data_IF_251041851435
#
_entry.id   IF_251041851435
#
_cell.length_a   1.000
_cell.length_b   1.000
_cell.length_c   1.000
_cell.angle_alpha   90.00
_cell.angle_beta   90.00
_cell.angle_gamma   90.00
#
_symmetry.space_group_name_H-M   'P 1'
#
loop_
_entity.id
_entity.type
_entity.pdbx_description
1 polymer ?
#
# COMPACT_ATOMS: atom_id res chain seq x y z
N UNK A 1 -11.32 27.55 1.43
CA UNK A 1 -10.66 26.12 1.37
C UNK A 1 -11.66 25.03 2.21
N UNK A 2 -11.88 24.17 1.17
CA UNK A 2 -12.61 23.05 1.44
C UNK A 2 -11.98 22.15 2.62
N UNK A 3 -12.65 22.07 3.40
CA UNK A 3 -12.33 20.75 4.82
C UNK A 3 -12.25 19.74 4.32
N UNK A 4 -11.16 18.90 4.93
CA UNK A 4 -10.32 17.67 4.47
C UNK A 4 -10.56 16.48 5.84
N UNK A 5 -10.95 15.78 5.72
CA UNK A 5 -11.21 15.32 6.97
C UNK A 5 -10.34 13.79 6.47
N UNK A 6 -9.27 13.73 7.68
CA UNK A 6 -7.84 12.46 7.44
C UNK A 6 -7.61 11.53 8.41
N UNK A 7 -8.84 10.57 8.46
CA UNK A 7 -8.52 9.65 9.62
C UNK A 7 -7.15 8.74 9.39
N UNK A 8 -6.69 8.49 10.05
CA UNK A 8 -5.35 7.66 10.35
C UNK A 8 -4.23 8.58 10.03
N UNK A 9 -3.77 9.63 10.09
CA UNK A 9 -2.82 10.65 9.46
C UNK A 9 -1.92 10.70 10.37
N UNK A 10 -1.44 9.96 11.87
CA UNK A 10 -0.09 9.65 12.18
C UNK A 10 0.10 8.75 11.39
N UNK A 11 -0.48 8.00 10.86
CA UNK A 11 0.34 6.70 9.77
C UNK A 11 1.56 7.20 9.11
N UNK A 12 1.92 6.13 8.36
CA UNK A 12 3.25 6.86 7.30
C UNK A 12 2.54 7.64 6.10
N UNK A 13 1.22 7.19 5.62
CA UNK A 13 1.11 7.36 4.48
C UNK A 13 -0.05 8.72 4.83
N UNK A 14 -0.71 9.08 6.33
CA UNK A 14 -1.09 10.41 6.54
C UNK A 14 -0.33 11.35 6.98
N UNK A 15 0.71 10.93 7.19
CA UNK A 15 2.07 12.12 7.54
C UNK A 15 2.75 13.29 6.84
N UNK A 16 2.55 12.17 5.78
CA UNK A 16 3.17 12.49 3.97
C UNK A 16 2.23 13.53 3.94
N UNK A 17 0.86 12.61 3.25
CA UNK A 17 -0.23 13.09 2.94
C UNK A 17 -0.91 14.56 3.52
N UNK A 18 -0.82 14.85 4.71
CA UNK A 18 -0.60 15.74 5.91
C UNK A 18 -0.16 17.15 5.18
N UNK A 19 1.15 17.08 5.16
CA UNK A 19 2.11 18.09 5.05
C UNK A 19 1.77 18.25 2.96
N UNK A 20 1.42 17.48 2.43
CA UNK A 20 1.54 18.04 0.98
C UNK A 20 0.16 18.90 0.78
N UNK A 21 -1.05 18.68 1.83
CA UNK A 21 -2.34 19.00 1.38
C UNK A 21 -2.54 20.31 2.28
N UNK A 22 -1.87 20.24 3.36
CA UNK A 22 -2.06 22.27 3.91
C UNK A 22 -1.94 23.15 3.41
N UNK A 23 -1.15 23.33 2.65
CA UNK A 23 -1.39 24.63 1.54
C UNK A 23 -2.57 24.83 0.52
N UNK A 24 -3.48 23.72 0.28
CA UNK A 24 -4.43 23.54 -0.46
C UNK A 24 -5.84 23.27 0.29
N UNK A 25 -5.82 23.14 1.14
CA UNK A 25 -7.17 22.56 2.19
C UNK A 25 -6.94 22.74 3.32
N UNK A 26 -7.89 22.90 4.21
CA UNK A 26 -8.17 23.18 5.75
C UNK A 26 -8.15 21.34 6.34
N UNK A 27 -7.12 20.49 6.80
CA UNK A 27 -6.96 19.17 7.36
C UNK A 27 -7.65 19.44 8.95
N UNK A 28 -8.70 18.38 8.70
CA UNK A 28 -9.42 18.04 10.09
C UNK A 28 -8.54 16.48 10.70
N UNK A 29 -7.71 16.51 11.60
CA UNK A 29 -7.07 15.51 12.08
C UNK A 29 -7.63 14.49 13.45
N UNK A 30 -8.56 13.98 13.09
CA UNK A 30 -9.15 13.43 14.24
C UNK A 30 -8.15 12.27 15.02
N UNK A 31 -7.88 12.49 16.10
CA UNK A 31 -7.86 11.35 16.92
C UNK A 31 -8.59 10.17 17.11
N UNK A 32 -7.82 9.08 17.80
CA UNK A 32 -9.21 7.61 17.63
C UNK A 32 -9.74 8.14 18.42
N UNK A 33 -9.92 8.73 19.42
CA UNK A 33 -10.61 8.71 20.06
C UNK A 33 -12.10 9.90 19.46
N UNK A 34 -11.81 10.96 19.22
CA UNK A 34 -12.39 11.75 19.17
C UNK A 34 -12.95 11.21 16.87
N UNK A 35 -12.76 10.03 16.63
CA UNK A 35 -13.50 9.52 15.41
C UNK A 35 -14.91 9.06 16.03
N UNK A 36 -15.21 9.17 17.45
CA UNK A 36 -16.79 8.84 17.72
C UNK A 36 -17.35 9.64 17.78
N UNK A 37 -16.94 11.03 17.84
CA UNK A 37 -17.87 11.99 18.13
C UNK A 37 -19.02 12.78 17.00
N UNK A 38 -20.01 12.88 17.79
CA UNK A 38 -21.29 12.61 16.70
C UNK A 38 -20.80 14.19 15.69
N UNK A 39 -20.13 15.27 15.83
CA UNK A 39 -19.70 16.18 14.87
C UNK A 39 -18.86 15.93 14.36
N UNK A 40 -18.41 15.13 14.16
CA UNK A 40 -16.92 14.85 13.16
C UNK A 40 -17.10 14.81 11.59
N UNK A 41 -18.09 14.98 11.61
CA UNK A 41 -18.57 15.41 9.68
C UNK A 41 -19.19 16.47 9.33
N UNK A 42 -19.51 17.41 10.23
CA UNK A 42 -19.73 19.09 10.48
C UNK A 42 -18.52 19.73 9.67
N UNK A 43 -19.06 20.18 8.36
CA UNK A 43 -18.18 21.09 7.85
C UNK A 43 -17.59 20.38 6.87
N UNK A 44 -17.43 19.09 6.66
CA UNK A 44 -16.51 18.25 6.18
C UNK A 44 -16.87 18.21 4.39
N UNK A 45 -15.82 18.71 3.62
CA UNK A 45 -16.32 18.48 2.13
C UNK A 45 -15.72 17.06 1.55
N UNK A 46 -14.83 16.32 2.40
CA UNK A 46 -14.16 15.17 1.73
C UNK A 46 -13.61 14.53 2.91
N UNK A 47 -14.03 12.83 2.64
CA UNK A 47 -12.87 12.31 3.78
C UNK A 47 -12.42 11.31 2.68
N UNK A 48 -10.81 11.20 3.89
CA UNK A 48 -10.01 10.72 3.05
C UNK A 48 -9.48 9.61 4.52
N UNK A 49 -10.17 8.31 4.18
CA UNK A 49 -9.88 7.33 5.36
C UNK A 49 -8.84 6.21 5.54
N UNK A 50 -7.48 6.68 5.96
CA UNK A 50 -6.52 6.21 5.86
C UNK A 50 -6.03 5.26 7.04
N UNK A 51 -7.27 5.37 8.27
CA UNK A 51 -7.11 4.40 9.38
C UNK A 51 -7.42 2.91 9.46
N UNK A 52 -6.32 2.34 9.67
CA UNK A 52 -6.49 0.76 9.25
C UNK A 52 -5.23 0.37 10.14
N UNK A 53 -5.20 -1.15 10.55
CA UNK A 53 -3.71 -1.51 11.06
C UNK A 53 -4.03 -2.61 9.47
N UNK A 54 -2.25 -2.33 9.13
CA UNK A 54 -1.99 -2.78 7.82
C UNK A 54 -0.61 -4.35 8.52
N UNK A 55 -0.24 -3.95 9.57
CA UNK A 55 0.84 -4.87 10.22
C UNK A 55 0.84 -5.29 11.50
N UNK A 56 1.44 -5.95 11.69
CA UNK A 56 0.89 -6.52 13.33
C UNK A 56 2.65 -6.84 13.31
N UNK A 57 3.14 -6.02 14.63
CA UNK A 57 4.93 -6.17 15.23
C UNK A 57 4.31 -6.96 16.21
N UNK A 58 3.34 -7.39 16.87
CA UNK A 58 2.81 -8.28 17.92
C UNK A 58 3.11 -9.48 17.95
N UNK A 59 4.04 -10.34 18.53
CA UNK A 59 3.87 -11.66 18.88
C UNK A 59 2.54 -12.33 18.86
N UNK A 60 1.66 -11.74 19.54
CA UNK A 60 0.05 -12.23 20.13
C UNK A 60 -0.67 -11.18 19.22
N UNK A 61 -1.68 -11.23 18.34
CA UNK A 61 -2.21 -10.63 17.51
C UNK A 61 -4.29 -11.48 18.09
N UNK A 62 -4.67 -11.08 18.79
CA UNK A 62 -6.24 -11.33 19.33
C UNK A 62 -6.88 -11.20 17.72
N UNK A 63 -7.52 -12.35 17.31
CA UNK A 63 -8.00 -12.84 16.04
C UNK A 63 -8.74 -11.51 15.53
N UNK A 64 -9.42 -10.80 16.07
CA UNK A 64 -10.21 -9.92 15.88
C UNK A 64 -10.08 -8.27 15.75
N UNK A 65 -8.46 -7.99 15.98
CA UNK A 65 -8.52 -6.58 16.05
C UNK A 65 -8.54 -6.18 14.62
N UNK A 66 -8.21 -7.12 13.36
CA UNK A 66 -7.98 -6.43 12.09
C UNK A 66 -9.23 -6.14 11.45
N UNK A 67 -10.65 -7.28 12.09
CA UNK A 67 -11.72 -6.81 11.77
C UNK A 67 -12.71 -5.61 12.38
N UNK A 68 -12.09 -5.49 13.73
CA UNK A 68 -12.12 -4.15 14.35
C UNK A 68 -12.15 -2.96 13.21
N UNK A 69 -10.77 -2.52 14.00
CA UNK A 69 -9.88 -1.31 12.85
C UNK A 69 -10.30 -1.05 11.14
N UNK A 70 -10.30 -2.13 10.82
CA UNK A 70 -10.50 -2.29 9.10
C UNK A 70 -11.38 -2.45 8.38
N UNK A 71 -12.87 -3.27 9.15
CA UNK A 71 -13.63 -2.90 8.71
C UNK A 71 -14.94 -2.62 9.35
N UNK A 72 -15.08 -2.61 10.66
CA UNK A 72 -16.16 -1.87 11.53
C UNK A 72 -16.22 -0.38 11.85
N UNK A 73 -14.91 0.12 11.98
CA UNK A 73 -14.62 1.56 11.71
C UNK A 73 -14.82 1.93 10.58
N UNK A 74 -14.79 1.37 9.70
CA UNK A 74 -14.81 1.86 7.95
C UNK A 74 -16.22 1.87 7.68
N UNK A 75 -16.92 0.86 8.11
CA UNK A 75 -18.40 0.47 8.34
C UNK A 75 -19.29 1.80 9.35
N UNK A 76 -18.75 2.20 10.39
CA UNK A 76 -19.22 3.59 11.01
C UNK A 76 -19.10 4.44 10.29
N UNK A 77 -17.72 4.60 9.76
CA UNK A 77 -17.82 5.98 9.29
C UNK A 77 -18.25 6.37 8.04
N UNK A 78 -18.14 5.16 7.29
CA UNK A 78 -19.21 5.62 5.82
C UNK A 78 -20.41 5.73 6.05
N UNK A 79 -21.45 4.97 7.38
CA UNK A 79 -22.76 5.27 7.71
C UNK A 79 -23.08 6.36 7.66
N UNK A 80 -21.95 7.17 8.66
CA UNK A 80 -21.88 8.60 9.26
C UNK A 80 -21.93 9.21 8.12
N UNK A 81 -20.93 8.89 7.06
CA UNK A 81 -20.81 9.90 5.69
C UNK A 81 -21.92 10.19 4.74
N UNK A 82 -22.70 8.85 4.81
CA UNK A 82 -23.90 8.55 4.27
C UNK A 82 -25.12 9.91 4.68
N UNK A 83 -25.14 9.85 5.97
CA UNK A 83 -26.03 10.40 6.79
C UNK A 83 -25.37 12.33 6.54
N UNK A 84 -24.55 12.76 6.61
CA UNK A 84 -23.78 13.79 6.47
C UNK A 84 -24.04 14.65 5.45
N UNK A 85 -23.05 16.01 5.40
CA UNK A 85 -23.78 16.88 4.56
C UNK A 85 -22.26 16.89 3.33
N UNK A 86 -21.50 15.49 3.77
CA UNK A 86 -19.69 15.33 3.53
C UNK A 86 -20.19 15.18 1.65
N UNK A 87 -19.62 15.45 0.69
CA UNK A 87 -19.79 15.02 -0.83
C UNK A 87 -19.23 13.41 -1.17
N UNK A 88 -17.45 13.95 -0.42
CA UNK A 88 -16.42 13.02 -1.22
C UNK A 88 -16.40 11.59 -0.07
N UNK A 89 -16.16 10.19 -0.29
CA UNK A 89 -15.18 9.54 0.51
C UNK A 89 -14.55 8.89 -0.07
N UNK A 90 -13.05 8.75 0.43
CA UNK A 90 -12.27 8.20 -0.35
C UNK A 90 -11.83 7.20 0.34
N UNK A 91 -11.56 5.71 0.02
CA UNK A 91 -11.40 4.70 1.26
C UNK A 91 -10.00 3.51 0.53
N UNK A 92 -9.21 4.05 1.53
CA UNK A 92 -7.73 3.47 1.29
C UNK A 92 -7.47 2.52 1.65
N UNK A 93 -8.19 1.48 0.35
CA UNK A 93 -7.93 -0.44 0.52
C UNK A 93 -6.30 -1.10 -0.09
N UNK A 94 -5.97 -2.18 -0.20
CA UNK A 94 -5.30 -2.55 -0.72
C UNK A 94 -5.17 -3.70 -1.93
N UNK A 95 -4.09 -3.90 -2.92
CA UNK A 95 -4.30 -4.52 -3.57
C UNK A 95 -4.15 -6.18 -3.60
N UNK A 96 -3.85 -6.56 -2.01
CA UNK A 96 -3.55 -7.81 -1.48
C UNK A 96 -5.20 -8.36 -1.08
N UNK A 97 -6.59 -7.44 -1.50
CA UNK A 97 -7.98 -8.17 -1.75
C UNK A 97 -7.45 -8.79 -3.27
N UNK A 98 -7.03 -8.87 -3.64
CA UNK A 98 -6.82 -9.78 -5.17
C UNK A 98 -6.39 -10.81 -4.63
N UNK A 99 -5.22 -10.85 -3.66
CA UNK A 99 -4.45 -12.07 -4.00
C UNK A 99 -2.78 -11.64 -3.45
N UNK A 100 -1.99 -12.28 -3.34
CA UNK A 100 -1.09 -12.20 -3.00
C UNK A 100 0.32 -12.82 -4.13
N UNK A 101 -0.54 -13.14 -5.82
CA UNK A 101 0.72 -13.12 -6.37
C UNK A 101 -0.28 -12.89 -8.04
N UNK A 102 0.11 -12.95 -9.31
CA UNK A 102 -0.61 -12.46 -10.66
C UNK A 102 0.68 -13.43 -11.69
N UNK A 103 -0.34 -14.03 -12.87
CA UNK A 103 0.20 -14.21 -13.49
C UNK A 103 -0.07 -13.46 -15.10
N UNK A 104 -0.84 -12.11 -14.79
CA UNK A 104 -0.91 -10.81 -15.82
C UNK A 104 -1.48 -9.95 -14.73
N UNK A 105 -1.17 -8.37 -15.08
CA UNK A 105 -1.46 -7.71 -14.15
C UNK A 105 -3.17 -7.63 -13.79
N UNK A 106 -2.63 -7.35 -12.84
CA UNK A 106 -4.10 -6.86 -11.87
C UNK A 106 -4.91 -5.86 -12.78
N UNK A 107 -6.38 -6.01 -12.47
CA UNK A 107 -6.97 -4.81 -13.17
C UNK A 107 -8.15 -4.76 -12.02
N UNK A 108 -8.88 -3.67 -12.16
CA UNK A 108 -9.95 -3.38 -11.13
C UNK A 108 -11.29 -4.82 -11.60
N UNK A 109 -11.53 -5.08 -12.33
CA UNK A 109 -12.24 -6.21 -12.79
C UNK A 109 -11.50 -7.18 -12.11
N UNK A 110 -10.89 -7.67 -12.08
CA UNK A 110 -10.05 -8.95 -11.42
C UNK A 110 -10.61 -9.42 -10.17
N UNK A 111 -11.22 -10.76 -9.80
CA UNK A 111 -11.71 -11.21 -9.01
C UNK A 111 -11.34 -11.27 -7.62
N UNK A 112 -11.36 -11.10 -6.36
CA UNK A 112 -11.37 -11.06 -5.49
C UNK A 112 -10.79 -12.37 -4.66
N UNK A 113 -9.44 -11.95 -3.93
CA UNK A 113 -8.93 -13.47 -3.42
C UNK A 113 -7.97 -13.53 -2.24
N UNK A 114 -8.81 -12.59 -1.46
CA UNK A 114 -7.48 -12.12 -0.05
C UNK A 114 -7.21 -13.62 0.37
N UNK A 115 -6.18 -13.56 1.12
CA UNK A 115 -5.62 -14.73 1.54
C UNK A 115 -5.06 -14.35 2.86
N UNK A 116 -4.93 -13.61 3.48
CA UNK A 116 -5.03 -12.92 5.16
C UNK A 116 -6.02 -12.09 5.61
N UNK A 117 -5.95 -12.22 7.17
CA UNK A 117 -6.48 -11.41 7.95
C UNK A 117 -6.89 -9.80 7.40
N UNK A 118 -5.79 -9.48 7.21
CA UNK A 118 -5.81 -7.90 6.58
C UNK A 118 -6.37 -7.82 5.07
N UNK A 119 -6.20 -8.65 4.26
CA UNK A 119 -6.56 -8.59 3.12
C UNK A 119 -7.96 -8.55 2.92
N UNK A 120 -8.60 -9.94 3.54
CA UNK A 120 -10.06 -10.64 3.88
C UNK A 120 -10.89 -9.10 4.58
N UNK A 121 -10.40 -8.50 6.08
CA UNK A 121 -11.22 -7.45 6.20
C UNK A 121 -10.95 -5.65 5.32
N UNK A 122 -9.98 -5.80 4.53
CA UNK A 122 -10.20 -4.80 3.57
C UNK A 122 -11.39 -4.95 2.39
N UNK A 123 -11.47 -6.27 2.24
CA UNK A 123 -12.28 -6.52 1.25
C UNK A 123 -13.67 -6.95 1.83
N UNK A 124 -14.19 -7.03 3.23
CA UNK A 124 -15.24 -7.22 3.95
C UNK A 124 -15.70 -5.32 4.31
N UNK A 125 -14.91 -4.08 4.28
CA UNK A 125 -15.09 -2.78 4.29
C UNK A 125 -15.49 -3.07 2.24
N UNK A 126 -15.08 -2.76 1.38
CA UNK A 126 -15.04 -2.58 -0.04
C UNK A 126 -16.39 -3.20 -0.26
N UNK A 127 -16.66 -4.49 -0.29
CA UNK A 127 -18.03 -5.29 -0.24
C UNK A 127 -19.31 -4.77 0.51
N UNK A 128 -18.88 -3.35 1.84
CA UNK A 128 -19.75 -3.04 2.26
C UNK A 128 -20.31 -1.53 1.90
N UNK A 129 -19.20 -0.97 1.54
CA UNK A 129 -19.00 0.31 0.49
C UNK A 129 -19.68 0.10 -0.72
N UNK A 130 -19.66 -1.02 -1.26
CA UNK A 130 -19.86 -1.26 -2.28
C UNK A 130 -21.27 -1.34 -3.10
N UNK A 131 -22.59 -2.15 -2.15
CA UNK A 131 -23.34 -2.89 -1.83
C UNK A 131 -23.97 -1.01 -1.15
N UNK A 132 -23.75 -0.61 -1.18
CA UNK A 132 -24.33 1.20 -0.70
C UNK A 132 -24.25 2.31 -2.12
N UNK A 133 -23.05 1.37 -3.00
CA UNK A 133 -22.48 2.69 -4.07
C UNK A 133 -23.73 3.19 -4.57
N UNK A 134 -24.99 2.35 -5.26
CA UNK A 134 -25.62 2.24 -6.05
C UNK A 134 -27.11 2.86 -5.30
N UNK A 135 -26.97 3.36 -4.22
CA UNK A 135 -28.30 4.19 -3.34
C UNK A 135 -27.50 5.53 -2.71
N UNK A 136 -26.44 6.35 -3.25
CA UNK A 136 -25.84 7.50 -3.14
C UNK A 136 -25.56 8.23 -3.79
N UNK A 137 -25.83 9.40 -4.52
CA UNK A 137 -25.74 10.83 -5.11
C UNK A 137 -24.44 10.47 -5.02
N UNK A 138 -23.58 10.65 -3.53
CA UNK A 138 -22.27 11.39 -2.90
C UNK A 138 -20.98 10.36 -3.47
N UNK A 139 -20.16 11.03 -3.90
CA UNK A 139 -18.67 10.70 -4.70
C UNK A 139 -18.17 9.66 -3.71
N UNK A 140 -17.57 8.17 -4.21
CA UNK A 140 -17.09 7.35 -3.24
C UNK A 140 -16.05 6.81 -3.95
N UNK A 141 -14.86 7.08 -3.74
CA UNK A 141 -13.76 6.07 -4.10
C UNK A 141 -12.99 5.36 -3.16
N UNK A 142 -12.49 4.20 -3.81
CA UNK A 142 -12.03 2.98 -3.62
C UNK A 142 -10.64 2.79 -3.64
N UNK A 143 -9.63 3.04 -2.83
CA UNK A 143 -7.96 2.88 -3.79
C UNK A 143 -6.96 1.70 -3.18
N UNK A 144 -6.83 1.34 -4.58
CA UNK A 144 -6.35 -0.42 -4.07
C UNK A 144 -4.75 0.20 -4.55
N UNK A 145 -4.00 0.01 -3.47
CA UNK A 145 -2.46 0.11 -3.54
C UNK A 145 -1.80 -0.63 -3.31
N UNK A 146 -0.35 -1.49 -3.83
CA UNK A 146 0.28 -2.48 -3.85
C UNK A 146 0.84 -1.52 -2.47
N UNK A 147 2.93 -2.11 -2.02
CA UNK A 147 3.10 -2.24 -0.95
C UNK A 147 3.42 -0.35 -1.64
N UNK A 148 3.18 0.69 -0.89
CA UNK A 148 3.71 2.14 -0.46
C UNK A 148 5.20 2.30 -0.13
N UNK A 149 6.03 3.35 -0.83
CA UNK A 149 7.22 3.28 -0.35
C UNK A 149 7.73 5.03 -0.07
N UNK A 150 8.59 5.20 0.42
CA UNK A 150 8.71 6.56 0.33
C UNK A 150 10.16 6.84 1.75
N UNK A 151 10.31 8.30 1.56
CA UNK A 151 11.22 8.18 2.82
C UNK A 151 10.52 8.05 4.11
N UNK A 152 10.77 7.71 5.21
CA UNK A 152 10.40 7.10 6.28
C UNK A 152 9.46 6.34 6.34
N UNK A 153 9.62 5.29 5.51
CA UNK A 153 8.25 4.11 5.81
C UNK A 153 9.06 3.32 7.31
N UNK A 154 8.02 2.52 7.47
CA UNK A 154 8.74 0.98 8.09
C UNK A 154 7.73 -0.09 8.01
N UNK A 155 8.40 -1.03 7.89
CA UNK A 155 8.19 -2.20 7.21
C UNK A 155 8.83 -2.97 6.15
N UNK A 156 8.00 -3.99 5.43
CA UNK A 156 8.40 -5.09 4.46
C UNK A 156 9.86 -4.64 3.52
N UNK A 157 9.56 -3.33 2.82
CA UNK A 157 11.24 -2.98 2.31
C UNK A 157 12.30 -2.44 3.21
N UNK A 158 11.86 -2.21 4.20
CA UNK A 158 13.16 -1.79 5.12
C UNK A 158 14.04 -3.66 5.22
N UNK A 159 13.25 -4.65 5.52
CA UNK A 159 13.82 -5.51 6.02
C UNK A 159 14.31 -6.11 4.54
N UNK A 160 13.83 -6.14 3.14
CA UNK A 160 14.75 -6.09 2.10
C UNK A 160 15.82 -5.82 2.08
N UNK A 161 16.07 -4.45 2.15
CA UNK A 161 17.00 -3.13 2.52
C UNK A 161 17.99 -4.57 3.59
N UNK A 162 17.50 -4.81 4.61
CA UNK A 162 18.20 -5.23 5.19
C UNK A 162 19.03 -6.84 5.39
N UNK A 163 18.27 -7.14 4.82
CA UNK A 163 18.63 -8.52 3.61
C UNK A 163 19.69 -8.24 3.19
N UNK A 164 19.60 -7.33 1.79
CA UNK A 164 20.47 -7.29 0.51
C UNK A 164 21.70 -6.78 1.11
N UNK A 165 21.71 -5.89 2.50
CA UNK A 165 22.71 -5.27 2.88
C UNK A 165 23.35 -5.85 3.59
N UNK A 166 23.07 -7.20 3.78
CA UNK A 166 23.88 -8.34 4.88
C UNK A 166 24.21 -9.71 3.99
N UNK A 167 23.58 -9.92 2.79
CA UNK A 167 24.41 -10.81 2.09
C UNK A 167 25.44 -10.34 1.23
N UNK A 168 26.32 -11.18 0.46
CA UNK A 168 27.38 -10.68 -0.17
C UNK A 168 26.92 -11.16 -1.79
N UNK A 169 25.74 -12.22 -1.75
CA UNK A 169 25.15 -12.35 -2.77
C UNK A 169 23.91 -12.70 -2.95
N UNK A 170 23.64 -12.79 -4.12
CA UNK A 170 21.86 -12.35 -4.51
C UNK A 170 21.48 -14.03 -4.48
N UNK A 171 20.95 -14.83 -4.27
CA UNK A 171 20.75 -16.17 -4.77
C UNK A 171 19.52 -17.10 -5.17
N UNK A 172 18.86 -15.99 -5.62
CA UNK A 172 17.33 -16.26 -6.02
C UNK A 172 17.41 -15.44 -7.56
N UNK A 173 18.61 -15.57 -8.26
CA UNK A 173 19.19 -15.44 -9.53
C UNK A 173 17.76 -16.00 -11.02
N UNK A 174 17.72 -17.22 -10.36
CA UNK A 174 16.68 -18.40 -11.24
C UNK A 174 14.77 -17.75 -10.88
N UNK A 175 14.71 -16.80 -10.18
CA UNK A 175 13.43 -16.38 -10.24
C UNK A 175 13.52 -14.77 -10.53
N UNK A 176 12.71 -14.33 -11.72
CA UNK A 176 12.34 -13.83 -12.85
C UNK A 176 10.83 -12.52 -11.81
N UNK A 177 10.35 -12.92 -10.53
CA UNK A 177 9.49 -12.41 -10.17
C UNK A 177 9.71 -10.32 -10.33
N UNK A 178 8.81 -10.37 -10.49
CA UNK A 178 8.28 -8.63 -10.83
C UNK A 178 7.01 -8.10 -10.21
N UNK A 179 7.46 -6.84 -9.23
CA UNK A 179 6.24 -6.36 -9.07
C UNK A 179 6.19 -5.00 -8.84
N UNK A 180 4.46 -4.34 -8.58
CA UNK A 180 4.17 -3.24 -8.39
C UNK A 180 4.30 -2.67 -7.45
N UNK A 181 5.15 -1.59 -7.06
CA UNK A 181 4.69 -0.41 -6.15
C UNK A 181 4.46 0.83 -6.14
N UNK A 182 4.31 1.62 -5.50
CA UNK A 182 3.92 2.97 -5.00
C UNK A 182 4.24 4.13 -4.75
N UNK A 183 5.17 4.52 -5.13
CA UNK A 183 5.68 5.65 -4.58
C UNK A 183 4.50 6.65 -3.92
N UNK A 184 5.34 7.00 -2.48
CA UNK A 184 4.33 7.58 -1.85
C UNK A 184 3.99 9.42 -2.46
N UNK A 185 4.69 9.74 -3.29
CA UNK A 185 4.45 11.26 -4.11
C UNK A 185 3.77 11.27 -5.10
N UNK A 186 3.23 9.78 -5.21
CA UNK A 186 2.53 9.18 -7.21
C UNK A 186 1.29 8.96 -5.96
N UNK A 187 0.98 8.89 -4.78
CA UNK A 187 -0.37 8.59 -4.13
C UNK A 187 -0.78 9.98 -3.86
N UNK A 188 -0.11 11.12 -3.29
CA UNK A 188 -0.28 11.98 -2.83
C UNK A 188 -0.37 12.90 -4.45
N UNK A 189 -0.02 12.51 -5.26
CA UNK A 189 -0.57 13.12 -6.02
C UNK A 189 -1.96 13.33 -6.82
N UNK A 190 -1.76 11.92 -6.86
CA UNK A 190 -3.72 11.04 -7.24
C UNK A 190 -4.47 11.41 -6.41
N UNK A 191 -4.10 11.89 -4.81
CA UNK A 191 -5.33 12.00 -3.88
C UNK A 191 -5.40 13.30 -4.07
N UNK A 192 -4.55 14.16 -4.70
CA UNK A 192 -4.83 15.47 -4.66
C UNK A 192 -5.64 15.76 -5.81
N UNK A 193 -5.45 14.87 -7.21
CA UNK A 193 -6.17 15.53 -8.31
C UNK A 193 -7.47 14.37 -8.24
N UNK A 194 -7.45 13.60 -7.38
CA UNK A 194 -8.95 13.39 -6.45
C UNK A 194 -10.06 14.43 -6.12
N UNK A 195 -9.16 14.84 -4.98
CA UNK A 195 -9.81 15.94 -4.26
C UNK A 195 -10.27 17.24 -5.14
N UNK A 196 -9.18 17.64 -6.13
CA UNK A 196 -9.89 18.49 -7.14
C UNK A 196 -11.04 18.54 -8.35
N UNK A 197 -10.94 16.96 -8.56
CA UNK A 197 -11.77 16.55 -9.88
C UNK A 197 -12.94 16.53 -9.02
N UNK A 198 -13.95 16.79 -9.46
CA UNK A 198 -15.33 16.43 -8.80
C UNK A 198 -15.93 15.21 -10.04
N UNK A 199 -15.68 15.24 -11.13
CA UNK A 199 -15.97 14.76 -12.10
C UNK A 199 -15.37 13.15 -12.31
N UNK A 200 -14.58 12.62 -11.56
CA UNK A 200 -14.24 11.81 -11.18
C UNK A 200 -15.37 10.31 -10.94
N UNK A 201 -15.60 9.49 -11.71
CA UNK A 201 -16.79 8.59 -11.57
C UNK A 201 -16.60 7.51 -10.01
N UNK A 202 -17.59 7.58 -9.06
CA UNK A 202 -17.37 6.58 -7.91
C UNK A 202 -17.42 4.94 -8.31
N UNK A 203 -16.11 4.48 -7.70
CA UNK A 203 -15.70 3.00 -7.73
C UNK A 203 -14.41 2.72 -7.49
N UNK A 204 -13.84 1.74 -7.84
CA UNK A 204 -12.35 0.91 -7.60
C UNK A 204 -11.72 1.56 -8.29
N UNK A 205 -10.22 2.12 -8.05
CA UNK A 205 -9.02 2.52 -8.73
C UNK A 205 -7.92 1.75 -8.17
N UNK A 206 -7.01 1.45 -8.99
CA UNK A 206 -5.66 0.95 -8.55
C UNK A 206 -4.47 2.16 -8.81
N UNK A 207 -3.88 1.98 -7.54
CA UNK A 207 -2.35 3.29 -7.92
C UNK A 207 -1.69 2.50 -7.43
N UNK A 208 -0.46 2.38 -8.36
CA UNK A 208 0.52 2.10 -8.53
C UNK A 208 1.49 2.78 -9.11
N UNK A 209 2.88 2.59 -9.63
CA UNK A 209 3.73 3.08 -10.78
C UNK A 209 3.95 2.30 -11.48
N UNK A 210 4.60 3.34 -12.90
CA UNK A 210 4.60 2.72 -14.34
C UNK A 210 5.08 1.83 -14.08
N UNK A 211 6.39 1.40 -13.13
CA UNK A 211 7.34 0.81 -13.61
C UNK A 211 7.12 -0.71 -12.56
N UNK A 212 7.66 -1.88 -12.98
CA UNK A 212 7.80 -2.65 -12.77
C UNK A 212 8.93 -3.36 -12.51
N UNK A 213 8.91 -3.57 -10.65
CA UNK A 213 10.05 -4.06 -10.17
C UNK A 213 10.42 -5.22 -10.43
N UNK A 214 11.66 -5.82 -10.70
CA UNK A 214 12.19 -6.73 -10.76
C UNK A 214 13.07 -6.83 -9.45
N UNK A 215 12.72 -8.02 -8.51
CA UNK A 215 14.26 -8.15 -7.51
C UNK A 215 14.89 -8.54 -7.75
N UNK A 216 15.82 -9.08 -9.01
CA UNK A 216 17.04 -9.01 -9.40
C UNK A 216 17.62 -7.49 -9.70
N UNK A 217 16.72 -7.17 -10.28
CA UNK A 217 17.62 -5.64 -10.97
C UNK A 217 17.48 -4.86 -9.84
N UNK A 218 16.55 -4.96 -8.83
CA UNK A 218 16.57 -4.19 -7.51
C UNK A 218 17.70 -4.16 -7.13
N UNK A 219 18.16 -5.88 -6.29
CA UNK A 219 19.55 -6.23 -5.66
C UNK A 219 20.74 -5.44 -6.30
N UNK A 220 20.71 -5.63 -8.08
CA UNK A 220 22.03 -4.97 -8.69
C UNK A 220 21.88 -3.28 -8.60
N UNK A 221 20.77 -2.81 -8.52
CA UNK A 221 20.87 -1.54 -8.57
C UNK A 221 20.90 -0.83 -7.29
N UNK A 222 20.90 -1.67 -6.08
CA UNK A 222 21.45 -1.03 -4.61
C UNK A 222 22.56 -1.23 -4.32
N UNK A 223 22.81 -3.02 -4.53
CA UNK A 223 24.71 -3.08 -4.77
C UNK A 223 25.18 -1.99 -5.24
N UNK A 224 24.99 -1.73 -6.59
CA UNK A 224 25.94 -0.64 -7.07
C UNK A 224 26.12 0.57 -6.48
N UNK A 225 24.51 1.24 -5.41
CA UNK A 225 24.41 2.62 -5.07
C UNK A 225 25.55 2.98 -3.38
N UNK A 226 25.85 1.29 -3.19
CA UNK A 226 26.81 1.30 -2.20
C UNK A 226 28.41 1.07 -2.01
N UNK A 227 28.54 0.74 -3.41
CA UNK A 227 30.00 0.50 -4.32
C UNK A 227 30.23 -1.09 -3.97
N UNK A 228 28.98 -1.50 -3.98
CA UNK A 228 29.16 -3.30 -4.06
C UNK A 228 29.28 -3.34 -5.27
N UNK A 229 29.97 -4.25 -5.82
CA UNK A 229 29.82 -5.17 -7.34
C UNK A 229 28.62 -6.89 -6.60
N UNK A 230 27.20 -6.49 -7.40
CA UNK A 230 26.22 -7.30 -7.76
C UNK A 230 26.85 -8.64 -7.69
N UNK A 231 26.74 -9.83 -6.86
CA UNK A 231 26.91 -11.05 -6.89
C UNK A 231 25.79 -11.53 -7.05
N UNK A 232 25.09 -12.33 -8.03
CA UNK A 232 23.85 -12.92 -8.48
C UNK A 232 24.42 -14.74 -8.75
N UNK A 233 23.37 -15.37 -8.18
CA UNK A 233 24.23 -16.95 -8.24
C UNK A 233 22.52 -17.46 -8.54
N UNK A 234 22.26 -17.70 -9.72
CA UNK A 234 21.17 -18.92 -10.43
C UNK A 234 20.94 -20.27 -9.79
N UNK A 235 20.68 -20.19 -8.11
CA UNK A 235 20.14 -21.63 -7.63
C UNK A 235 19.37 -22.29 -8.03
N UNK A 236 19.14 -23.66 -8.88
CA UNK A 236 18.19 -24.47 -9.06
C UNK A 236 16.27 -24.18 -8.34
N UNK A 237 15.60 -23.59 -8.44
CA UNK A 237 14.46 -23.55 -7.78
C UNK A 237 13.98 -24.96 -6.75
N UNK A 238 13.99 -25.69 -6.76
CA UNK A 238 14.26 -26.94 -6.36
C UNK A 238 14.75 -26.98 -5.32
N UNK A 239 16.27 -27.09 -5.28
CA UNK A 239 17.17 -26.82 -4.20
C UNK A 239 16.90 -25.23 -3.13
N UNK A 240 16.24 -23.89 -3.32
CA UNK A 240 15.78 -23.05 -2.67
C UNK A 240 14.60 -23.57 -2.13
N UNK A 241 14.17 -24.02 -3.00
CA UNK A 241 12.56 -24.44 -2.71
C UNK A 241 12.73 -25.80 -1.13
N UNK A 242 13.35 -26.97 -0.87
CA UNK A 242 13.76 -27.56 -0.67
C UNK A 242 14.59 -27.30 1.02
N UNK A 243 15.67 -26.03 0.84
CA UNK A 243 16.01 -25.31 2.03
C UNK A 243 15.06 -24.56 2.80
N UNK A 244 13.78 -23.62 1.48
CA UNK A 244 12.84 -23.37 2.51
C UNK A 244 11.89 -23.91 3.83
N UNK A 245 11.86 -25.20 3.16
CA UNK A 245 10.86 -26.34 3.76
C UNK A 245 11.65 -26.37 5.23
N UNK A 246 12.83 -26.56 4.74
CA UNK A 246 13.77 -26.89 5.63
C UNK A 246 13.89 -26.07 7.15
N UNK A 247 14.23 -25.01 6.36
CA UNK A 247 14.04 -23.48 7.21
C UNK A 247 12.67 -23.31 8.12
N UNK A 248 11.28 -23.29 7.26
CA UNK A 248 10.45 -23.29 8.36
C UNK A 248 10.12 -24.44 9.11
N UNK A 249 10.88 -25.82 8.83
CA UNK A 249 10.87 -26.89 10.04
C UNK A 249 11.73 -26.49 10.73
N UNK A 250 12.56 -26.14 11.06
CA UNK A 250 13.57 -25.00 11.78
C UNK A 250 13.26 -23.73 12.66
N UNK A 251 12.53 -23.41 12.23
CA UNK A 251 11.42 -21.71 12.23
C UNK A 251 12.54 -20.89 12.24
N UNK A 252 13.85 -20.39 11.43
CA UNK A 252 14.71 -20.05 10.58
C UNK A 252 13.70 -18.87 9.84
N UNK A 253 14.85 -17.98 9.72
CA UNK A 253 14.48 -16.33 8.82
C UNK A 253 13.94 -16.53 7.67
N UNK A 254 14.88 -17.76 6.92
CA UNK A 254 14.44 -18.01 5.49
C UNK A 254 13.35 -18.76 4.97
N UNK A 255 12.39 -18.57 5.08
CA UNK A 255 11.32 -19.93 4.83
C UNK A 255 10.33 -20.06 3.80
N UNK A 256 9.29 -20.92 3.76
CA UNK A 256 8.77 -21.24 2.34
C UNK A 256 7.88 -19.54 2.14
N UNK A 257 7.14 -19.29 3.35
CA UNK A 257 5.89 -18.19 3.34
C UNK A 257 7.14 -16.97 2.86
N UNK A 258 8.40 -16.72 3.14
CA UNK A 258 9.13 -15.32 2.56
C UNK A 258 9.57 -15.71 1.34
N UNK A 259 9.98 -17.26 0.97
CA UNK A 259 10.49 -17.15 -0.54
C UNK A 259 9.32 -17.23 -1.70
N UNK A 260 8.08 -17.48 -1.25
CA UNK A 260 6.41 -17.54 -2.24
C UNK A 260 6.80 -16.06 -2.29
N UNK A 261 7.04 -15.01 -0.88
CA UNK A 261 6.88 -13.90 -1.01
C UNK A 261 7.24 -13.12 -2.03
N UNK A 262 9.20 -13.60 -2.31
CA UNK A 262 9.76 -13.17 -2.98
C UNK A 262 10.17 -13.53 -3.77
N UNK A 263 9.43 -14.22 -4.85
CA UNK A 263 9.36 -15.39 -5.97
C UNK A 263 8.50 -14.91 -6.70
N UNK A 264 7.14 -14.69 -6.46
CA UNK A 264 5.75 -14.52 -6.95
C UNK A 264 5.93 -13.43 -7.32
N UNK A 265 5.10 -13.03 -8.85
CA UNK A 265 4.99 -11.58 -9.26
C UNK A 265 3.66 -11.06 -8.64
N UNK A 266 3.78 -10.19 -8.71
CA UNK A 266 2.36 -9.28 -8.05
C UNK A 266 2.44 -7.80 -8.53
N UNK A 267 1.53 -7.59 -10.42
CA UNK A 267 1.24 -6.14 -10.85
C UNK A 267 0.28 -6.12 -10.95
N UNK A 268 0.14 -5.10 -10.96
CA UNK A 268 -0.92 -3.91 -10.66
C UNK A 268 -1.01 -2.85 -12.22
N UNK A 269 -2.15 -2.82 -12.87
CA UNK A 269 -2.28 -1.89 -13.74
C UNK A 269 -2.99 -0.60 -13.18
N UNK A 270 -2.65 0.30 -13.55
CA UNK A 270 -3.32 1.91 -13.27
C UNK A 270 -3.71 2.57 -14.43
N UNK A 271 -4.03 2.08 -15.36
CA UNK A 271 -4.63 2.27 -16.28
C UNK A 271 -5.92 3.27 -16.11
N UNK A 272 -6.75 2.56 -15.64
CA UNK A 272 -8.15 3.19 -15.00
C UNK A 272 -7.91 4.66 -14.32
N UNK A 273 -6.87 4.82 -13.18
CA UNK A 273 -6.86 6.11 -12.56
C UNK A 273 -6.08 7.07 -13.65
N UNK A 274 -5.49 6.73 -14.21
CA UNK A 274 -4.87 7.59 -15.16
C UNK A 274 -5.78 8.34 -16.25
N UNK A 275 -6.22 7.38 -17.07
CA UNK A 275 -7.64 7.86 -18.02
C UNK A 275 -8.27 8.66 -17.37
N UNK A 276 -9.09 8.03 -15.91
CA UNK A 276 -10.42 8.94 -14.87
C UNK A 276 -10.17 10.35 -14.51
N UNK A 277 -8.71 10.30 -14.29
CA UNK A 277 -8.44 11.80 -14.28
C UNK A 277 -7.26 12.41 -15.17
N UNK A 278 -6.97 12.02 -16.53
CA UNK A 278 -6.47 12.54 -17.47
C UNK A 278 -4.56 13.01 -17.18
N UNK A 279 -4.21 12.02 -16.83
CA UNK A 279 -2.77 12.25 -15.78
C UNK A 279 -2.05 11.41 -16.05
N UNK A 280 -0.66 11.45 -16.28
CA UNK A 280 0.80 11.10 -16.19
C UNK A 280 1.01 10.57 -14.99
N UNK A 281 2.03 9.62 -14.16
CA UNK A 281 2.45 9.90 -12.85
C UNK A 281 4.02 10.54 -12.66
N UNK A 282 4.21 11.39 -11.85
CA UNK A 282 5.09 11.91 -12.66
C UNK A 282 6.62 12.02 -11.30
N UNK A 283 6.21 11.04 -10.73
CA UNK A 283 7.43 9.77 -9.49
C UNK A 283 7.15 8.53 -10.12
N UNK A 284 8.20 8.17 -8.86
CA UNK A 284 8.92 6.22 -8.64
C UNK A 284 9.37 6.27 -9.93
N UNK A 285 9.97 4.96 -9.74
CA UNK A 285 10.90 4.31 -10.34
C UNK A 285 12.46 3.81 -9.15
N UNK A 286 13.23 2.96 -10.13
CA UNK A 286 14.30 2.45 -9.11
C UNK A 286 15.19 3.58 -8.56
N UNK A 287 15.29 4.67 -9.18
CA UNK A 287 16.33 6.18 -8.39
C UNK A 287 15.95 6.47 -6.66
N UNK A 288 14.55 6.49 -7.12
CA UNK A 288 14.01 7.16 -5.67
C UNK A 288 13.97 6.19 -4.74
N UNK A 289 13.78 4.75 -5.00
CA UNK A 289 14.57 3.21 -4.21
C UNK A 289 15.58 3.67 -3.46
N UNK A 290 16.47 3.53 -4.82
CA UNK A 290 17.94 3.63 -4.42
C UNK A 290 18.06 4.38 -3.61
N UNK A 291 17.58 5.76 -3.73
CA UNK A 291 18.11 7.05 -3.11
C UNK A 291 17.68 6.60 -1.45
N UNK A 292 16.21 6.55 -1.18
CA UNK A 292 16.07 5.77 0.04
C UNK A 292 16.54 4.27 0.68
N UNK A 293 17.15 3.53 0.13
CA UNK A 293 18.35 2.52 0.78
C UNK A 293 19.84 3.25 1.19
N UNK A 294 20.14 3.88 0.03
CA UNK A 294 21.62 4.58 0.63
C UNK A 294 21.55 5.71 1.28
N UNK A 295 20.72 6.43 1.70
CA UNK A 295 20.29 7.62 3.17
C UNK A 295 20.23 6.50 4.10
N UNK A 296 19.95 5.36 4.20
CA UNK A 296 19.22 3.79 5.80
C UNK A 296 20.82 3.40 6.03
N UNK A 297 21.37 3.37 4.48
CA UNK A 297 22.63 2.53 4.85
C UNK A 297 23.66 4.05 5.17
N UNK A 298 23.67 4.60 4.94
CA UNK A 298 24.53 5.99 5.83
C UNK A 298 24.02 6.42 6.98
N UNK A 299 23.07 6.22 7.50
CA UNK A 299 22.37 6.41 8.82
C UNK A 299 22.84 5.26 9.59
N UNK A 300 22.94 3.88 9.02
CA UNK A 300 23.07 2.77 10.01
C UNK A 300 24.85 2.56 10.41
N UNK A 301 25.76 3.25 9.63
CA UNK A 301 27.19 3.29 9.73
C UNK A 301 27.58 4.44 10.16
N UNK A 302 26.65 5.89 10.79
CA UNK A 302 27.41 7.25 11.05
C UNK A 302 26.62 6.72 12.80
#
# INVERSE_FOLDING_TARGET
MKNILITGSSGFIGKSLTVDLTPNFNLLLPTRNSLKSSDLFDDVDAVIHLAGKAHDNRKFVKGNDYEEINTKLTIDLFDRFLLSECEMFIFMSSILVLGSSCTSPLTEDSIPAPFSQYSNSKQLAENYILRKLSSTSKKVIIIRVPLVYGKDQKGNLNNLFDFIDKIPFWPLGSYHAKKSFCDIDNLKFVLNKILLNRNIPSGIYHVADDVEYSLNEFYIRLSKSINRNPIIISIPKFIISTMSYIGSLLRLSFNHIRLEKLSSSLLVSNSKIKSALNIQLPYGGYEVLVSIFKDQYRNKKS
#
